data_IF_458068079694
#
_entry.id   IF_458068079694
#
_cell.length_a   1.000
_cell.length_b   1.000
_cell.length_c   1.000
_cell.angle_alpha   90.00
_cell.angle_beta   90.00
_cell.angle_gamma   90.00
#
_symmetry.space_group_name_H-M   'P 1'
#
loop_
_entity.id
_entity.type
_entity.pdbx_description
1 polymer ?
#
# COMPACT_ATOMS: atom_id res chain seq x y z
N UNK A 1 -58.35 -97.03 -55.67
CA UNK A 1 -58.33 -97.17 -54.22
C UNK A 1 -56.85 -97.10 -54.25
N UNK A 2 -55.87 -97.32 -54.65
CA UNK A 2 -54.52 -96.62 -54.52
C UNK A 2 -53.96 -95.08 -55.05
N UNK A 3 -54.34 -95.17 -55.61
CA UNK A 3 -54.24 -93.69 -56.37
C UNK A 3 -54.80 -92.61 -55.72
N UNK A 4 -56.12 -92.66 -55.60
CA UNK A 4 -56.79 -91.98 -54.43
C UNK A 4 -56.12 -91.56 -52.84
N UNK A 5 -55.48 -92.88 -52.66
CA UNK A 5 -55.01 -92.51 -51.56
C UNK A 5 -53.53 -91.96 -51.06
N UNK A 6 -53.01 -92.42 -52.62
CA UNK A 6 -51.60 -91.24 -52.95
C UNK A 6 -52.07 -89.61 -52.71
N UNK A 7 -52.95 -89.38 -53.22
CA UNK A 7 -53.30 -87.86 -53.50
C UNK A 7 -53.77 -87.40 -52.61
N UNK A 8 -54.55 -88.09 -51.97
CA UNK A 8 -54.66 -87.56 -50.01
C UNK A 8 -53.20 -87.45 -49.26
N UNK A 9 -52.24 -88.56 -49.26
CA UNK A 9 -51.44 -88.02 -48.70
C UNK A 9 -50.38 -87.53 -48.96
N UNK A 10 -50.49 -86.73 -50.50
CA UNK A 10 -49.46 -85.76 -50.93
C UNK A 10 -50.12 -84.61 -50.46
N UNK A 11 -51.46 -84.41 -51.01
CA UNK A 11 -51.99 -83.40 -49.86
C UNK A 11 -51.59 -83.24 -48.79
N UNK A 12 -51.56 -84.20 -47.71
CA UNK A 12 -51.33 -83.79 -46.52
C UNK A 12 -49.54 -83.94 -45.73
N UNK A 13 -48.98 -84.06 -46.96
CA UNK A 13 -48.07 -84.08 -46.46
C UNK A 13 -47.90 -82.57 -47.22
N UNK A 14 -47.88 -81.84 -47.86
CA UNK A 14 -47.59 -80.51 -48.41
C UNK A 14 -48.14 -79.75 -47.33
N UNK A 15 -50.25 -79.65 -46.62
CA UNK A 15 -50.39 -79.32 -46.01
C UNK A 15 -49.55 -79.31 -44.41
N UNK A 16 -48.91 -80.58 -44.34
CA UNK A 16 -47.83 -80.34 -42.80
C UNK A 16 -46.95 -79.35 -43.19
N UNK A 17 -46.04 -79.93 -44.72
CA UNK A 17 -44.87 -78.84 -44.61
C UNK A 17 -45.51 -77.49 -44.57
N UNK A 18 -46.17 -76.75 -45.00
CA UNK A 18 -46.81 -75.57 -44.59
C UNK A 18 -47.06 -74.75 -43.27
N UNK A 19 -47.70 -76.21 -42.70
CA UNK A 19 -48.37 -75.56 -41.37
C UNK A 19 -46.19 -75.96 -40.75
N UNK A 20 -45.75 -76.58 -40.64
CA UNK A 20 -44.01 -76.44 -39.88
C UNK A 20 -43.23 -75.19 -40.58
N UNK A 21 -43.56 -74.83 -41.57
CA UNK A 21 -43.21 -73.50 -42.32
C UNK A 21 -43.82 -72.49 -41.70
N UNK A 22 -44.64 -72.46 -41.44
CA UNK A 22 -45.58 -71.41 -40.93
C UNK A 22 -45.24 -71.30 -39.36
N UNK A 23 -45.29 -72.43 -38.24
CA UNK A 23 -44.77 -72.54 -37.12
C UNK A 23 -42.94 -72.23 -36.63
N UNK A 24 -42.19 -72.19 -37.80
CA UNK A 24 -41.01 -72.22 -38.09
C UNK A 24 -40.81 -70.26 -38.17
N UNK A 25 -41.44 -69.79 -39.05
CA UNK A 25 -41.92 -67.83 -39.18
C UNK A 25 -42.16 -67.73 -37.89
N UNK A 26 -43.29 -67.50 -37.07
CA UNK A 26 -43.85 -67.50 -35.88
C UNK A 26 -42.48 -67.55 -34.96
N UNK A 27 -41.31 -69.13 -35.01
CA UNK A 27 -41.04 -69.30 -34.10
C UNK A 27 -39.43 -67.94 -34.27
N UNK A 28 -39.01 -67.99 -35.15
CA UNK A 28 -37.88 -66.91 -35.67
C UNK A 28 -38.06 -65.18 -35.38
N UNK A 29 -39.86 -65.19 -35.56
CA UNK A 29 -40.19 -63.74 -35.37
C UNK A 29 -39.70 -63.34 -33.78
N UNK A 30 -40.66 -64.38 -33.26
CA UNK A 30 -40.73 -64.60 -31.67
C UNK A 30 -38.71 -64.28 -30.91
N UNK A 31 -38.27 -65.43 -31.31
CA UNK A 31 -36.73 -64.86 -31.23
C UNK A 31 -36.58 -63.35 -31.85
N UNK A 32 -36.28 -62.66 -32.71
CA UNK A 32 -36.10 -61.58 -32.97
C UNK A 32 -36.96 -60.65 -32.38
N UNK A 33 -37.92 -60.51 -32.06
CA UNK A 33 -38.77 -59.52 -30.66
C UNK A 33 -38.18 -60.18 -29.00
N UNK A 34 -37.42 -61.18 -28.97
CA UNK A 34 -36.74 -61.56 -27.50
C UNK A 34 -35.69 -61.06 -27.96
N UNK A 35 -34.83 -60.59 -28.34
CA UNK A 35 -33.64 -60.31 -28.60
C UNK A 35 -33.55 -58.85 -28.93
N UNK A 36 -34.36 -58.20 -29.60
CA UNK A 36 -34.71 -56.39 -28.97
C UNK A 36 -35.04 -56.12 -28.39
N UNK A 37 -36.13 -56.96 -26.74
CA UNK A 37 -36.65 -56.50 -26.12
C UNK A 37 -35.24 -56.59 -24.81
N UNK A 38 -34.31 -57.79 -24.86
CA UNK A 38 -33.22 -57.69 -24.05
C UNK A 38 -32.27 -56.67 -24.64
N UNK A 39 -32.18 -56.80 -25.68
CA UNK A 39 -31.34 -55.64 -26.13
C UNK A 39 -31.67 -54.06 -25.37
N UNK A 40 -33.32 -53.60 -25.55
CA UNK A 40 -33.73 -52.84 -24.84
C UNK A 40 -33.56 -52.79 -23.51
N UNK A 41 -33.65 -53.48 -22.41
CA UNK A 41 -33.65 -54.08 -21.12
C UNK A 41 -32.42 -53.41 -21.08
N UNK A 42 -31.50 -54.45 -21.51
CA UNK A 42 -29.89 -53.95 -21.24
C UNK A 42 -29.46 -52.24 -21.20
N UNK A 43 -29.83 -51.60 -22.42
CA UNK A 43 -29.43 -50.52 -22.79
C UNK A 43 -30.73 -49.93 -21.42
N UNK A 44 -31.61 -49.80 -21.30
CA UNK A 44 -32.69 -49.10 -20.00
C UNK A 44 -31.55 -49.16 -18.86
N UNK A 45 -30.93 -50.23 -18.66
CA UNK A 45 -29.83 -50.78 -17.73
C UNK A 45 -28.77 -50.19 -17.11
N UNK A 46 -28.32 -50.07 -18.50
CA UNK A 46 -26.99 -48.93 -18.84
C UNK A 46 -27.13 -47.73 -18.26
N UNK A 47 -28.57 -47.13 -19.10
CA UNK A 47 -29.11 -45.77 -18.97
C UNK A 47 -29.26 -45.27 -17.27
N UNK A 48 -30.08 -46.06 -16.58
CA UNK A 48 -30.27 -46.16 -15.08
C UNK A 48 -28.53 -45.92 -14.30
N UNK A 49 -27.85 -46.85 -14.69
CA UNK A 49 -26.52 -46.65 -13.87
C UNK A 49 -25.75 -45.75 -14.35
N UNK A 50 -25.95 -45.26 -15.46
CA UNK A 50 -25.31 -43.90 -16.22
C UNK A 50 -25.61 -42.77 -15.03
N UNK A 51 -27.34 -42.86 -14.83
CA UNK A 51 -28.01 -41.35 -14.12
C UNK A 51 -27.31 -41.65 -13.25
N UNK A 52 -27.43 -42.76 -11.99
CA UNK A 52 -27.07 -43.31 -10.55
C UNK A 52 -25.56 -42.29 -10.66
N UNK A 53 -24.59 -42.81 -11.39
CA UNK A 53 -23.39 -42.24 -11.10
C UNK A 53 -22.97 -40.90 -11.61
N UNK A 54 -23.85 -40.29 -12.24
CA UNK A 54 -23.93 -38.69 -12.47
C UNK A 54 -24.16 -38.16 -11.16
N UNK A 55 -25.51 -39.09 -10.33
CA UNK A 55 -26.18 -38.18 -9.17
C UNK A 55 -25.20 -38.46 -8.38
N UNK A 56 -24.30 -38.95 -7.92
CA UNK A 56 -23.05 -39.25 -7.12
C UNK A 56 -21.96 -38.19 -7.66
N UNK A 57 -22.08 -37.99 -8.39
CA UNK A 57 -20.65 -37.20 -8.87
C UNK A 57 -21.31 -35.69 -8.28
N UNK A 58 -22.48 -35.84 -9.13
CA UNK A 58 -22.99 -34.35 -8.42
C UNK A 58 -23.28 -33.96 -7.09
N UNK A 59 -23.87 -35.52 -6.28
CA UNK A 59 -24.11 -34.87 -4.91
C UNK A 59 -22.26 -34.40 -4.18
N UNK A 60 -21.24 -35.59 -4.87
CA UNK A 60 -20.00 -34.69 -4.60
C UNK A 60 -19.64 -33.59 -4.24
N UNK A 61 -19.95 -32.86 -5.42
CA UNK A 61 -19.61 -31.96 -5.86
C UNK A 61 -20.32 -30.84 -5.33
N UNK A 62 -21.50 -30.88 -4.65
CA UNK A 62 -22.22 -30.02 -3.85
C UNK A 62 -21.85 -30.21 -2.61
N UNK A 63 -21.52 -31.15 -2.20
CA UNK A 63 -20.60 -31.66 -0.80
C UNK A 63 -19.12 -30.38 -0.60
N UNK A 64 -18.76 -30.79 -2.08
CA UNK A 64 -17.68 -29.73 -2.16
C UNK A 64 -17.51 -28.09 -1.73
N UNK A 65 -18.89 -28.01 -2.60
CA UNK A 65 -19.49 -26.24 -2.88
C UNK A 65 -19.56 -25.98 -1.59
N UNK A 66 -20.30 -26.44 -0.75
CA UNK A 66 -20.69 -26.07 0.78
C UNK A 66 -19.74 -25.95 1.52
N UNK A 67 -18.48 -26.92 1.32
CA UNK A 67 -17.19 -26.12 1.96
C UNK A 67 -16.22 -25.51 1.59
N UNK A 68 -16.51 -24.91 0.43
CA UNK A 68 -16.07 -23.89 -0.78
C UNK A 68 -16.52 -22.47 0.59
N UNK A 69 -17.94 -22.80 0.55
CA UNK A 69 -18.84 -21.87 0.45
C UNK A 69 -18.28 -21.11 2.37
N UNK A 70 -18.63 -22.22 3.02
CA UNK A 70 -18.06 -22.25 4.41
C UNK A 70 -16.97 -21.57 4.83
N UNK A 71 -15.71 -22.15 3.88
CA UNK A 71 -14.50 -21.78 3.95
C UNK A 71 -14.09 -20.14 3.37
N UNK A 72 -14.70 -19.77 2.50
CA UNK A 72 -15.09 -18.57 1.84
C UNK A 72 -15.40 -17.35 3.15
N UNK A 73 -16.57 -17.98 3.91
CA UNK A 73 -17.29 -17.17 4.15
C UNK A 73 -16.48 -16.38 5.68
N UNK A 74 -15.53 -18.10 6.08
CA UNK A 74 -14.40 -17.80 7.36
C UNK A 74 -13.40 -16.57 6.41
N UNK A 75 -12.78 -16.61 5.23
CA UNK A 75 -11.87 -16.27 4.85
C UNK A 75 -12.34 -14.66 4.77
N UNK A 76 -13.95 -14.59 4.26
CA UNK A 76 -14.03 -12.63 4.30
C UNK A 76 -14.33 -12.21 5.81
N UNK A 77 -14.35 -12.66 6.30
CA UNK A 77 -14.42 -12.00 7.88
C UNK A 77 -13.68 -12.00 8.02
N UNK A 78 -12.08 -12.82 8.23
CA UNK A 78 -11.16 -12.12 8.47
C UNK A 78 -10.42 -11.09 7.46
N UNK A 79 -11.16 -11.14 6.48
CA UNK A 79 -10.71 -9.54 5.22
C UNK A 79 -11.18 -8.45 6.40
N UNK A 80 -12.31 -8.74 6.35
CA UNK A 80 -13.19 -7.46 7.19
C UNK A 80 -12.30 -6.80 8.32
N UNK A 81 -12.12 -8.46 9.43
CA UNK A 81 -11.14 -7.89 10.75
C UNK A 81 -9.75 -7.26 10.37
N UNK A 82 -9.20 -7.64 9.02
CA UNK A 82 -7.79 -7.24 8.61
C UNK A 82 -7.78 -5.87 8.03
N UNK A 83 -8.82 -5.03 7.26
CA UNK A 83 -9.32 -4.17 6.97
C UNK A 83 -9.72 -3.23 8.16
N UNK A 84 -10.44 -3.46 9.25
CA UNK A 84 -10.58 -2.59 10.09
C UNK A 84 -9.11 -2.42 11.12
N UNK A 85 -7.80 -3.34 11.21
CA UNK A 85 -7.10 -2.96 11.78
C UNK A 85 -5.86 -2.12 10.73
N UNK A 86 -5.89 -2.20 9.71
CA UNK A 86 -4.90 -1.30 8.67
C UNK A 86 -5.56 0.05 8.87
N UNK A 87 -7.02 0.52 8.95
CA UNK A 87 -7.39 1.62 8.96
C UNK A 87 -6.62 2.61 10.49
N UNK A 88 -7.06 1.74 11.62
CA UNK A 88 -6.78 1.68 12.42
C UNK A 88 -5.05 2.42 12.71
N UNK A 89 -4.34 1.33 12.36
CA UNK A 89 -2.80 1.70 11.97
C UNK A 89 -2.70 2.95 11.19
N UNK A 90 -3.15 2.96 9.94
CA UNK A 90 -3.14 4.36 9.12
C UNK A 90 -3.55 5.69 9.49
N UNK A 91 -4.13 5.39 10.92
CA UNK A 91 -4.48 7.10 11.29
C UNK A 91 -3.55 6.74 12.66
N UNK A 92 -3.27 6.05 12.83
CA UNK A 92 -2.05 5.98 14.25
C UNK A 92 -0.73 7.21 13.59
N UNK A 93 -0.98 6.21 12.27
CA UNK A 93 1.05 6.59 11.43
C UNK A 93 0.62 8.29 11.17
N UNK A 94 -0.32 8.69 10.53
CA UNK A 94 -1.17 10.48 10.92
C UNK A 94 -0.68 10.97 11.43
N UNK A 95 -0.99 10.61 12.88
CA UNK A 95 -1.11 10.82 14.06
C UNK A 95 0.42 11.28 14.53
N UNK A 96 0.92 10.06 14.40
CA UNK A 96 2.82 10.62 14.75
C UNK A 96 3.42 11.19 14.09
N UNK A 97 3.21 11.29 12.73
CA UNK A 97 3.67 12.25 11.82
C UNK A 97 3.73 13.71 11.96
N UNK A 98 2.27 14.14 12.55
CA UNK A 98 2.22 15.19 12.80
C UNK A 98 2.41 16.14 14.26
N UNK A 99 2.85 15.11 15.20
CA UNK A 99 3.48 14.94 16.48
C UNK A 99 5.11 15.42 16.37
N UNK A 100 5.78 14.02 14.84
CA UNK A 100 7.08 14.72 14.60
C UNK A 100 7.25 16.05 14.12
N UNK A 101 6.82 16.47 13.12
CA UNK A 101 6.44 17.49 12.49
C UNK A 101 6.36 18.95 13.06
N UNK A 102 5.64 18.60 14.47
CA UNK A 102 5.52 20.14 15.70
C UNK A 102 6.77 19.81 16.49
N UNK A 103 7.17 18.86 16.72
CA UNK A 103 8.29 18.49 17.59
C UNK A 103 10.07 19.47 16.72
N UNK A 104 9.61 18.49 15.74
CA UNK A 104 10.75 19.31 14.48
C UNK A 104 10.97 20.49 14.67
N UNK A 105 9.71 20.94 14.08
CA UNK A 105 9.44 22.65 14.24
C UNK A 105 10.15 23.52 14.81
N UNK A 106 10.05 23.04 16.39
CA UNK A 106 9.69 23.74 17.54
C UNK A 106 11.07 23.70 18.16
N UNK A 107 12.01 22.15 18.06
CA UNK A 107 13.54 21.94 17.73
C UNK A 107 14.17 23.07 17.28
N UNK A 108 13.89 23.00 15.63
CA UNK A 108 14.62 24.13 14.80
C UNK A 108 14.27 25.35 15.21
N UNK A 109 13.16 26.19 15.77
CA UNK A 109 12.47 27.02 15.95
C UNK A 109 13.15 27.61 17.71
N UNK A 110 13.59 26.84 18.36
CA UNK A 110 13.97 26.99 19.43
C UNK A 110 15.75 27.32 19.32
N UNK A 111 16.62 26.64 18.63
CA UNK A 111 18.00 26.46 18.60
C UNK A 111 18.00 28.14 17.73
N UNK A 112 17.70 28.14 16.79
CA UNK A 112 17.69 29.34 15.90
C UNK A 112 17.72 30.91 16.53
N UNK A 113 16.42 30.72 17.79
CA UNK A 113 15.94 31.64 18.69
C UNK A 113 17.17 31.94 19.91
N UNK A 114 17.80 31.10 20.50
CA UNK A 114 18.58 31.10 21.49
C UNK A 114 19.93 31.11 20.46
N UNK A 115 20.91 30.81 20.09
CA UNK A 115 21.30 30.92 19.28
C UNK A 115 22.00 32.41 18.83
N UNK A 116 20.33 33.34 19.02
CA UNK A 116 20.41 34.83 18.44
C UNK A 116 20.28 35.32 19.85
N UNK A 117 19.95 35.14 20.78
CA UNK A 117 19.88 35.67 22.34
C UNK A 117 21.28 35.21 22.67
N UNK A 118 21.95 34.25 22.59
CA UNK A 118 23.57 34.01 23.10
C UNK A 118 24.17 35.10 22.37
N UNK A 119 24.21 35.84 20.92
CA UNK A 119 24.46 36.59 20.35
C UNK A 119 24.39 38.03 20.75
N UNK A 120 23.46 38.69 21.45
CA UNK A 120 23.47 39.61 21.96
C UNK A 120 23.60 39.61 23.17
N UNK A 121 23.51 38.58 24.07
CA UNK A 121 24.15 38.70 25.34
C UNK A 121 25.50 37.74 25.61
N UNK A 122 26.14 38.04 24.48
CA UNK A 122 27.42 37.43 24.65
C UNK A 122 27.91 38.29 25.81
N UNK A 123 28.17 39.53 25.45
CA UNK A 123 29.47 40.15 26.26
C UNK A 123 29.00 39.83 27.89
N UNK A 124 27.76 39.43 28.62
CA UNK A 124 27.80 38.79 29.72
C UNK A 124 27.77 37.10 29.55
N UNK A 125 28.63 36.63 28.74
CA UNK A 125 28.91 35.01 28.83
C UNK A 125 30.13 34.55 29.48
N UNK A 126 30.33 33.91 30.91
CA UNK A 126 31.58 33.42 31.53
C UNK A 126 32.52 33.52 30.61
N UNK A 127 32.69 33.13 29.33
CA UNK A 127 33.68 33.28 28.50
C UNK A 127 34.18 33.64 27.78
N UNK A 128 33.43 35.19 27.71
CA UNK A 128 33.78 36.30 26.67
C UNK A 128 34.93 37.18 27.23
N UNK A 129 35.93 36.67 25.90
CA UNK A 129 37.80 37.24 26.10
C UNK A 129 37.30 38.93 26.66
N UNK A 130 36.29 39.94 26.95
CA UNK A 130 36.88 41.16 26.93
C UNK A 130 35.81 41.67 27.93
N UNK A 131 36.08 42.79 28.85
CA UNK A 131 35.98 43.74 29.92
C UNK A 131 33.99 43.52 28.88
N UNK A 132 32.75 42.98 29.52
CA UNK A 132 31.77 43.54 29.14
C UNK A 132 31.22 44.76 29.18
N UNK A 133 31.96 45.88 30.38
CA UNK A 133 31.71 47.23 30.45
C UNK A 133 31.84 48.34 29.21
N UNK A 134 32.90 47.86 28.87
CA UNK A 134 33.69 48.33 26.94
C UNK A 134 32.96 48.18 26.37
N UNK A 135 32.20 47.22 26.39
CA UNK A 135 31.41 46.39 25.18
C UNK A 135 30.24 47.58 24.73
N UNK A 136 30.27 47.83 23.16
CA UNK A 136 28.83 48.99 22.90
C UNK A 136 28.74 47.51 21.80
N UNK A 137 26.79 47.99 22.00
CA UNK A 137 26.26 47.02 20.98
C UNK A 137 25.60 47.89 19.93
N UNK A 138 26.39 47.65 18.54
CA UNK A 138 26.01 47.77 16.85
C UNK A 138 25.29 47.19 16.19
N UNK A 139 25.45 45.51 16.12
CA UNK A 139 24.58 45.25 15.43
C UNK A 139 25.06 44.54 13.69
N UNK A 140 24.64 44.53 12.64
CA UNK A 140 25.38 43.73 11.83
C UNK A 140 25.73 45.59 11.03
N UNK A 141 27.06 45.74 10.07
CA UNK A 141 27.66 43.87 10.22
C UNK A 141 28.40 43.49 11.10
N UNK A 142 28.60 44.33 12.29
CA UNK A 142 29.75 44.05 13.58
C UNK A 142 28.70 44.12 14.53
N UNK A 143 28.73 42.68 15.35
CA UNK A 143 27.82 42.78 16.88
C UNK A 143 28.52 44.30 17.80
N UNK A 144 29.58 43.97 18.43
CA UNK A 144 30.24 44.69 19.60
C UNK A 144 31.48 45.24 18.62
N UNK A 145 31.34 46.86 19.85
CA UNK A 145 32.92 47.53 19.43
C UNK A 145 32.99 47.60 21.13
N UNK A 146 34.42 47.40 21.03
CA UNK A 146 35.25 47.43 22.75
C UNK A 146 35.79 48.80 22.51
N UNK A 147 35.78 49.70 23.83
CA UNK A 147 36.45 50.61 23.45
C UNK A 147 37.54 50.25 24.96
N UNK A 148 38.54 49.69 24.87
CA UNK A 148 39.45 49.62 26.11
C UNK A 148 40.21 51.00 25.88
N UNK A 149 41.53 50.74 27.05
CA UNK A 149 42.00 52.74 27.01
C UNK A 149 43.36 52.20 25.65
N UNK A 150 43.91 51.46 25.44
CA UNK A 150 44.80 51.02 24.73
C UNK A 150 44.65 50.39 23.15
N UNK A 151 42.96 49.99 23.32
CA UNK A 151 42.94 49.19 22.19
C UNK A 151 41.25 49.45 21.72
N UNK A 152 41.16 49.45 20.24
CA UNK A 152 39.51 49.75 20.25
C UNK A 152 39.09 48.46 19.38
N UNK A 153 38.36 47.21 19.92
CA UNK A 153 38.14 46.20 19.20
C UNK A 153 36.85 46.01 18.39
N UNK A 154 36.72 45.26 17.33
CA UNK A 154 35.38 45.27 16.83
C UNK A 154 35.16 43.47 16.77
N UNK A 155 34.27 43.45 17.45
CA UNK A 155 33.85 41.96 18.01
C UNK A 155 32.21 41.65 17.32
N UNK A 156 32.54 40.55 16.02
CA UNK A 156 31.21 39.72 15.81
C UNK A 156 31.31 38.21 16.28
N UNK A 157 30.15 38.06 16.55
CA UNK A 157 29.49 36.72 17.53
C UNK A 157 28.88 35.62 16.62
N UNK A 158 29.60 34.60 17.17
CA UNK A 158 28.45 33.41 16.20
C UNK A 158 28.60 32.46 17.15
N UNK A 159 26.63 32.17 17.13
CA UNK A 159 26.93 30.73 17.53
C UNK A 159 26.60 29.21 16.99
N UNK A 160 26.97 28.16 17.88
CA UNK A 160 26.75 26.85 16.93
C UNK A 160 28.14 26.58 15.75
N UNK A 161 27.73 26.11 14.61
CA UNK A 161 28.34 26.37 13.61
C UNK A 161 28.25 27.20 12.72
N UNK A 162 27.56 28.54 12.85
CA UNK A 162 27.73 29.66 11.94
C UNK A 162 29.01 30.06 11.60
N UNK A 163 28.68 30.40 10.22
CA UNK A 163 30.13 31.35 9.81
C UNK A 163 29.71 32.54 9.64
N UNK A 164 31.20 33.32 9.81
CA UNK A 164 31.25 34.80 8.65
C UNK A 164 29.92 35.22 7.31
N UNK A 165 29.26 35.70 7.25
CA UNK A 165 28.55 36.41 6.28
C UNK A 165 29.67 36.95 5.41
N UNK A 166 29.36 36.72 3.68
CA UNK A 166 30.34 37.32 2.81
C UNK A 166 30.51 38.61 3.23
N UNK A 167 29.52 39.48 3.96
CA UNK A 167 29.62 41.24 4.51
C UNK A 167 30.93 41.08 5.48
N UNK A 168 30.02 40.72 6.32
CA UNK A 168 31.29 40.62 7.86
C UNK A 168 32.56 39.98 7.52
N UNK A 169 32.72 39.00 6.14
CA UNK A 169 34.36 38.75 5.87
C UNK A 169 34.83 39.95 5.47
N UNK A 170 34.17 40.80 4.65
CA UNK A 170 34.70 41.66 4.26
C UNK A 170 34.82 42.91 5.55
N UNK A 171 34.47 43.53 6.35
CA UNK A 171 34.70 44.26 6.99
C UNK A 171 35.87 43.63 8.02
N UNK A 172 35.91 42.39 8.42
CA UNK A 172 36.81 41.66 9.24
C UNK A 172 38.66 42.43 8.50
N UNK A 173 38.38 42.13 7.33
CA UNK A 173 39.59 42.30 6.18
C UNK A 173 39.61 43.44 6.08
N UNK A 174 38.89 44.81 6.11
CA UNK A 174 38.83 46.27 6.45
C UNK A 174 40.00 46.35 7.34
N UNK A 175 39.05 45.81 8.33
CA UNK A 175 40.03 45.97 9.99
C UNK A 175 41.25 46.04 10.09
N UNK A 176 41.16 44.46 9.79
CA UNK A 176 42.89 43.93 9.60
C UNK A 176 43.61 44.71 8.71
N UNK A 177 43.26 45.03 7.55
CA UNK A 177 44.50 46.17 6.77
C UNK A 177 44.15 47.83 7.20
N UNK A 178 44.11 47.90 8.19
CA UNK A 178 43.94 49.50 8.73
C UNK A 178 42.62 50.47 8.24
N UNK A 179 41.93 49.70 7.18
CA UNK A 179 40.83 50.94 6.63
C UNK A 179 40.11 51.11 7.66
N UNK A 180 40.13 52.00 8.68
CA UNK A 180 39.58 52.41 9.63
C UNK A 180 39.75 54.10 9.96
N UNK A 181 38.74 54.96 9.93
CA UNK A 181 38.98 56.53 9.91
C UNK A 181 38.15 57.13 10.64
N UNK A 182 38.59 58.06 11.52
CA UNK A 182 37.95 58.71 12.50
C UNK A 182 37.55 60.33 12.00
N UNK A 183 36.30 60.44 11.85
CA UNK A 183 35.99 61.86 11.45
C UNK A 183 35.18 62.66 12.19
N UNK A 184 35.29 63.62 12.46
CA UNK A 184 34.98 64.57 13.20
C UNK A 184 33.68 65.55 12.48
N UNK A 185 32.59 65.34 12.68
CA UNK A 185 31.51 65.64 11.99
C UNK A 185 30.79 66.73 13.39
N UNK A 186 30.93 68.22 13.30
CA UNK A 186 29.92 68.58 13.65
C UNK A 186 28.62 69.21 13.55
N UNK A 187 27.92 69.18 13.95
CA UNK A 187 26.51 69.86 13.56
C UNK A 187 26.22 71.17 14.54
N UNK A 188 26.23 71.69 13.50
CA UNK A 188 26.21 73.38 13.96
C UNK A 188 24.83 73.97 13.96
N UNK A 189 24.04 73.92 15.15
CA UNK A 189 22.52 73.99 15.66
C UNK A 189 22.85 75.88 15.38
N UNK A 190 21.64 76.18 13.96
CA UNK A 190 20.93 77.87 14.64
C UNK A 190 21.77 79.27 15.51
N UNK A 191 22.47 80.18 14.57
CA UNK A 191 22.28 81.36 15.02
C UNK A 191 21.34 81.43 16.39
N UNK A 192 22.45 82.13 17.31
CA UNK A 192 22.03 82.47 18.33
C UNK A 192 21.51 84.55 17.93
N UNK A 193 20.40 83.93 17.14
CA UNK A 193 20.12 85.51 16.81
C UNK A 193 19.42 86.37 17.81
N UNK A 194 19.46 87.94 18.32
CA UNK A 194 19.19 89.06 18.79
C UNK A 194 18.42 88.97 20.44
N UNK A 195 19.11 89.10 21.37
CA UNK A 195 18.90 90.50 22.56
C UNK A 195 17.21 90.92 21.67
#
# INVERSE_FOLDING_TARGET
MLTALIVIISVVLVAAGFLLWELKKLSSQKEEYKQLFELGDSEYKKAQERIQSLQEKVGQKDVLMDRASQMMEVANRKIIELEGVVKALDEKLKFQESQYSKLAGQKKSSEVRTGRIAEQVAPFLKDYPKDPNSARFIGEPIDFIHFDDDLITFVEVKSGKSQLSKRQRRFRDLIKEGKVDFILYRIDGADNGSD
#
